data_IF_954330221418
#
_entry.id   IF_954330221418
#
_cell.length_a   1.000
_cell.length_b   1.000
_cell.length_c   1.000
_cell.angle_alpha   90.00
_cell.angle_beta   90.00
_cell.angle_gamma   90.00
#
_symmetry.space_group_name_H-M   'P 1'
#
loop_
_entity.id
_entity.type
_entity.pdbx_description
1 polymer ?
#
# COMPACT_ATOMS: atom_id res chain seq x y z
N UNK A 1 -38.29 4.61 7.18
CA UNK A 1 -37.47 3.76 8.34
C UNK A 1 -36.06 4.08 7.88
N UNK A 2 -35.54 3.35 6.71
CA UNK A 2 -34.10 3.42 6.17
C UNK A 2 -33.20 4.66 5.94
N UNK A 3 -34.62 5.41 5.17
CA UNK A 3 -34.35 6.91 4.77
C UNK A 3 -33.55 7.67 6.33
N UNK A 4 -34.30 7.28 6.89
CA UNK A 4 -34.83 8.42 8.43
C UNK A 4 -33.12 7.96 9.03
N UNK A 5 -32.68 6.69 9.01
CA UNK A 5 -31.94 5.82 9.46
C UNK A 5 -30.48 7.02 9.04
N UNK A 6 -30.18 7.02 8.09
CA UNK A 6 -29.09 7.43 7.30
C UNK A 6 -28.94 9.01 7.04
N UNK A 7 -30.16 9.31 7.08
CA UNK A 7 -30.35 10.84 7.52
C UNK A 7 -29.51 11.48 9.17
N UNK A 8 -30.33 10.40 9.75
CA UNK A 8 -30.15 10.88 11.01
C UNK A 8 -28.11 10.51 11.00
N UNK A 9 -27.83 9.06 10.98
CA UNK A 9 -26.01 8.91 10.90
C UNK A 9 -25.39 9.88 10.15
N UNK A 10 -25.95 10.31 9.21
CA UNK A 10 -25.19 11.86 8.64
C UNK A 10 -25.66 13.18 9.10
N UNK A 11 -26.14 13.21 10.20
CA UNK A 11 -26.17 14.15 11.11
C UNK A 11 -25.27 14.33 12.26
N UNK A 12 -25.23 12.85 12.75
CA UNK A 12 -24.38 12.44 14.26
C UNK A 12 -22.52 12.38 13.82
N UNK A 13 -22.87 12.07 12.46
CA UNK A 13 -21.17 11.85 12.02
C UNK A 13 -20.44 12.14 12.69
N UNK A 14 -20.13 13.50 13.36
CA UNK A 14 -18.92 14.05 13.58
C UNK A 14 -18.89 13.51 14.97
N UNK A 15 -19.83 13.37 15.88
CA UNK A 15 -20.09 13.05 17.25
C UNK A 15 -19.65 11.77 17.02
N UNK A 16 -20.21 10.64 16.28
CA UNK A 16 -20.07 9.34 16.02
C UNK A 16 -18.38 9.34 15.85
N UNK A 17 -17.63 9.82 15.08
CA UNK A 17 -16.26 9.94 14.81
C UNK A 17 -15.59 10.25 15.92
N UNK A 18 -15.87 11.45 17.18
CA UNK A 18 -15.21 11.63 18.59
C UNK A 18 -15.58 10.80 18.95
N UNK A 19 -16.89 9.63 19.22
CA UNK A 19 -16.66 8.61 20.16
C UNK A 19 -16.04 7.47 19.95
N UNK A 20 -15.64 7.26 18.26
CA UNK A 20 -14.89 6.36 17.92
C UNK A 20 -13.36 6.70 18.67
N UNK A 21 -13.05 8.21 18.06
CA UNK A 21 -11.97 8.41 18.30
C UNK A 21 -11.45 7.85 20.04
N UNK A 22 -12.61 8.66 20.56
CA UNK A 22 -11.95 8.15 22.27
C UNK A 22 -12.30 6.96 23.03
N UNK A 23 -13.12 6.07 22.35
CA UNK A 23 -13.67 4.61 22.98
C UNK A 23 -13.57 3.57 21.96
N UNK A 24 -12.58 3.68 20.92
CA UNK A 24 -12.60 2.61 20.08
C UNK A 24 -11.03 1.54 20.78
N UNK A 25 -11.38 0.35 20.85
CA UNK A 25 -10.48 -0.32 21.79
C UNK A 25 -10.40 -1.17 20.54
N UNK A 26 -8.84 -2.41 20.58
CA UNK A 26 -8.39 -3.19 19.53
C UNK A 26 -9.74 -4.37 19.64
N UNK A 27 -9.94 -4.31 18.38
CA UNK A 27 -11.48 -4.92 18.32
C UNK A 27 -11.66 -5.42 16.39
N UNK A 28 -11.77 -6.41 16.18
CA UNK A 28 -12.21 -7.35 14.78
C UNK A 28 -13.67 -6.97 14.22
N UNK A 29 -14.34 -6.18 15.58
CA UNK A 29 -15.59 -6.12 15.02
C UNK A 29 -16.13 -4.94 14.27
N UNK A 30 -15.16 -3.95 13.74
CA UNK A 30 -15.41 -2.52 12.88
C UNK A 30 -16.21 -3.00 11.65
N UNK A 31 -16.37 -4.39 11.16
CA UNK A 31 -16.60 -4.33 9.72
C UNK A 31 -17.87 -3.53 9.02
N UNK A 32 -19.11 -3.43 9.81
CA UNK A 32 -20.26 -2.33 9.84
C UNK A 32 -19.79 -1.02 9.46
N UNK A 33 -18.65 -0.30 10.36
CA UNK A 33 -18.05 0.71 9.73
C UNK A 33 -17.07 0.61 8.18
N UNK A 34 -17.10 -0.19 7.94
CA UNK A 34 -15.98 -0.71 6.43
C UNK A 34 -16.90 -0.72 5.92
N UNK A 35 -18.05 -1.12 5.96
CA UNK A 35 -19.28 -1.46 4.70
C UNK A 35 -19.79 -0.18 4.88
N UNK A 36 -20.16 0.85 5.69
CA UNK A 36 -20.57 1.80 5.54
C UNK A 36 -19.56 3.42 5.64
N UNK A 37 -18.92 3.32 5.07
CA UNK A 37 -17.76 4.68 5.00
C UNK A 37 -18.41 6.00 4.70
N UNK A 38 -20.01 6.20 4.77
CA UNK A 38 -20.69 7.58 5.09
C UNK A 38 -20.94 8.24 6.19
N UNK A 39 -21.12 6.85 6.78
CA UNK A 39 -20.98 7.63 8.62
C UNK A 39 -19.88 7.62 8.98
N UNK A 40 -18.91 7.36 8.57
CA UNK A 40 -17.05 8.10 9.20
C UNK A 40 -16.54 8.74 8.14
N UNK A 41 -15.12 9.26 9.01
CA UNK A 41 -14.63 10.33 7.72
C UNK A 41 -13.21 9.02 7.85
N UNK A 42 -12.19 9.62 6.53
CA UNK A 42 -11.01 8.83 6.55
C UNK A 42 -9.91 8.67 8.01
N UNK A 43 -9.88 9.70 8.37
CA UNK A 43 -9.14 9.39 9.65
C UNK A 43 -9.52 8.47 10.78
N UNK A 44 -11.07 7.79 10.98
CA UNK A 44 -11.72 6.81 11.72
C UNK A 44 -10.87 5.66 11.35
N UNK A 45 -11.79 5.60 9.97
CA UNK A 45 -11.04 4.52 9.29
C UNK A 45 -10.00 4.01 9.57
N UNK A 46 -8.95 4.77 8.90
CA UNK A 46 -7.63 4.47 9.06
C UNK A 46 -7.24 4.10 10.40
N UNK A 47 -7.52 4.69 11.18
CA UNK A 47 -7.66 3.94 12.80
C UNK A 47 -8.21 2.91 13.60
N UNK A 48 -9.32 2.23 12.62
CA UNK A 48 -9.79 1.33 12.88
C UNK A 48 -8.93 0.51 12.32
N UNK A 49 -8.83 0.87 11.07
CA UNK A 49 -7.88 -0.31 10.20
C UNK A 49 -6.44 -0.42 10.87
N UNK A 50 -5.57 0.42 11.04
CA UNK A 50 -4.80 0.27 12.04
C UNK A 50 -4.33 -0.44 13.10
N UNK A 51 -5.72 -0.48 13.67
CA UNK A 51 -5.66 -1.45 15.35
C UNK A 51 -6.14 -2.56 14.71
N UNK A 52 -6.65 -3.06 13.32
CA UNK A 52 -6.31 -4.60 13.37
C UNK A 52 -5.72 -4.85 12.52
N UNK A 53 -4.23 -3.96 12.48
CA UNK A 53 -3.12 -4.35 11.85
C UNK A 53 -2.32 -4.78 12.86
N UNK A 54 -1.56 -6.33 12.14
CA UNK A 54 -0.32 -7.32 12.80
C UNK A 54 0.79 -6.14 13.18
N UNK A 55 1.06 -5.93 14.55
CA UNK A 55 2.24 -5.06 14.64
C UNK A 55 3.39 -5.66 14.82
N UNK A 56 4.85 -5.07 14.93
CA UNK A 56 6.21 -5.75 14.07
C UNK A 56 5.86 -6.17 16.03
N UNK A 57 5.82 -7.46 16.27
CA UNK A 57 6.46 -7.87 17.72
C UNK A 57 7.87 -7.59 17.88
N UNK A 58 8.45 -6.90 18.96
CA UNK A 58 10.09 -6.97 19.54
C UNK A 58 10.62 -7.54 19.99
N UNK A 59 10.62 -9.08 18.88
CA UNK A 59 11.36 -10.24 20.01
C UNK A 59 12.43 -10.51 19.90
N UNK A 60 13.49 -10.02 20.79
CA UNK A 60 14.94 -10.33 20.31
C UNK A 60 15.83 -11.42 19.65
N UNK A 61 14.52 -12.24 19.70
CA UNK A 61 15.08 -13.80 18.91
C UNK A 61 14.53 -13.97 17.44
N UNK A 62 13.65 -12.94 17.10
CA UNK A 62 13.17 -13.07 15.91
C UNK A 62 13.78 -11.45 14.94
N UNK A 63 14.72 -11.10 15.51
CA UNK A 63 15.09 -9.71 14.69
C UNK A 63 15.98 -9.90 13.42
N UNK A 64 15.91 -9.56 12.50
CA UNK A 64 16.66 -9.85 11.15
C UNK A 64 17.41 -8.88 10.90
N UNK A 65 18.66 -9.17 10.78
CA UNK A 65 20.09 -7.92 10.91
C UNK A 65 19.64 -8.04 9.14
N UNK A 66 19.81 -6.73 8.54
CA UNK A 66 20.24 -6.20 6.84
C UNK A 66 21.13 -5.35 6.94
N UNK A 67 22.55 -5.91 6.43
CA UNK A 67 23.61 -5.23 6.27
C UNK A 67 23.40 -4.67 3.79
N UNK A 68 23.17 -3.55 4.44
CA UNK A 68 22.76 -2.96 2.69
C UNK A 68 24.29 -2.05 1.93
N UNK A 69 24.23 -2.70 0.74
CA UNK A 69 25.06 -1.40 -0.12
C UNK A 69 24.17 -0.43 -0.70
N UNK A 70 23.89 0.91 -0.41
CA UNK A 70 23.95 1.51 -0.96
C UNK A 70 23.64 1.45 -2.67
N UNK A 71 24.75 1.32 -3.07
CA UNK A 71 24.95 0.63 -5.02
C UNK A 71 24.04 -0.46 -5.50
N UNK A 72 23.74 -1.24 -4.34
CA UNK A 72 23.09 -2.12 -4.37
C UNK A 72 21.71 -2.38 -3.74
N UNK A 73 21.03 -1.42 -3.51
CA UNK A 73 19.90 -1.27 -2.81
C UNK A 73 18.41 -2.35 -2.82
N UNK A 74 18.53 -1.98 -4.08
CA UNK A 74 17.35 -2.73 -4.09
C UNK A 74 17.57 -4.14 -4.65
N UNK A 75 18.59 -4.92 -4.71
CA UNK A 75 18.70 -6.43 -4.42
C UNK A 75 19.06 -6.80 -3.28
N UNK A 76 20.01 -6.13 -2.96
CA UNK A 76 20.39 -6.47 -1.08
C UNK A 76 19.06 -5.95 -0.24
N UNK A 77 18.16 -5.41 -0.71
CA UNK A 77 16.50 -5.62 -0.24
C UNK A 77 16.05 -6.68 -0.09
N UNK A 78 16.04 -7.30 -1.48
CA UNK A 78 15.00 -8.02 -1.82
C UNK A 78 15.70 -9.63 -1.42
N UNK A 79 16.74 -9.59 -1.44
CA UNK A 79 17.53 -10.71 -1.02
C UNK A 79 17.29 -11.08 0.36
N UNK A 80 17.14 -10.02 1.66
CA UNK A 80 16.18 -10.06 2.95
C UNK A 80 15.04 -10.06 3.03
N UNK A 81 14.24 -9.51 2.59
CA UNK A 81 12.71 -9.62 2.60
C UNK A 81 11.99 -10.45 2.20
N UNK A 82 13.07 -11.04 0.87
CA UNK A 82 12.08 -11.96 -0.16
C UNK A 82 12.20 -13.52 0.55
N UNK A 83 13.29 -13.82 1.73
CA UNK A 83 13.26 -14.50 2.44
C UNK A 83 13.01 -14.68 3.69
N UNK A 84 12.16 -13.39 3.92
CA UNK A 84 11.17 -13.58 5.79
C UNK A 84 9.87 -14.48 5.35
N UNK A 85 9.92 -15.69 6.25
CA UNK A 85 9.19 -16.54 6.84
C UNK A 85 8.25 -15.74 6.94
N UNK A 86 7.90 -15.09 8.48
CA UNK A 86 6.95 -14.33 8.65
C UNK A 86 7.39 -12.96 8.31
N UNK A 87 6.04 -12.15 8.13
CA UNK A 87 5.50 -10.78 8.37
C UNK A 87 3.94 -10.91 8.71
N UNK A 88 4.05 -9.39 9.84
CA UNK A 88 5.38 -8.37 9.87
C UNK A 88 6.57 -8.92 10.63
N UNK A 89 8.02 -8.81 10.29
CA UNK A 89 9.11 -8.82 11.15
C UNK A 89 9.86 -8.16 11.62
N UNK A 90 10.75 -7.92 12.97
CA UNK A 90 11.33 -6.65 13.61
C UNK A 90 12.98 -6.96 12.46
N UNK A 91 13.06 -5.86 12.15
CA UNK A 91 14.63 -5.95 11.20
C UNK A 91 15.45 -4.99 11.55
N UNK A 92 16.86 -4.45 11.70
CA UNK A 92 17.36 -3.90 11.91
C UNK A 92 18.65 -3.37 10.78
N UNK A 93 18.30 -1.99 9.61
CA UNK A 93 19.34 -2.30 9.03
C UNK A 93 21.08 -1.30 9.44
N UNK A 94 21.69 -1.63 8.53
CA UNK A 94 22.80 -1.22 8.60
C UNK A 94 23.43 -0.76 7.36
N UNK A 95 24.04 0.31 6.65
CA UNK A 95 24.43 0.77 5.42
C UNK A 95 25.76 0.39 5.38
N UNK A 96 26.43 -0.58 4.69
CA UNK A 96 27.96 -0.62 4.84
C UNK A 96 28.57 0.46 4.20
N UNK A 97 30.13 0.52 5.62
CA UNK A 97 30.73 1.55 5.72
C UNK A 97 30.41 2.70 6.27
N UNK A 98 29.27 2.61 6.49
CA UNK A 98 28.39 3.48 7.71
C UNK A 98 28.34 3.18 9.37
N UNK A 99 28.65 3.92 9.93
CA UNK A 99 28.43 3.58 11.36
C UNK A 99 26.87 4.26 12.07
N UNK A 100 25.79 4.48 11.26
CA UNK A 100 24.55 5.35 11.88
C UNK A 100 24.22 3.76 11.93
N UNK A 101 23.00 3.56 12.89
CA UNK A 101 21.99 2.55 13.36
C UNK A 101 20.73 2.96 14.08
N UNK A 102 19.68 2.41 13.86
CA UNK A 102 18.46 2.51 14.35
C UNK A 102 17.56 2.36 13.93
N UNK A 103 16.14 3.19 14.35
CA UNK A 103 15.35 3.60 13.33
C UNK A 103 15.40 4.57 12.35
N UNK A 104 15.91 5.55 12.58
CA UNK A 104 16.72 6.71 11.61
C UNK A 104 17.10 5.70 9.96
N UNK A 105 17.77 5.08 10.77
CA UNK A 105 18.29 4.29 8.73
C UNK A 105 17.38 3.52 8.11
N UNK A 106 16.32 2.90 9.07
CA UNK A 106 15.37 2.20 8.54
C UNK A 106 14.46 2.87 7.79
N UNK A 107 13.64 3.87 8.46
CA UNK A 107 13.04 4.68 7.92
C UNK A 107 13.31 5.46 6.38
N UNK A 108 15.28 5.58 6.49
CA UNK A 108 16.10 5.50 5.29
C UNK A 108 15.75 4.81 4.12
N UNK A 109 16.35 3.50 4.59
CA UNK A 109 16.74 2.26 3.51
C UNK A 109 14.62 2.12 2.93
N UNK A 110 13.76 2.10 4.22
CA UNK A 110 12.53 2.23 3.31
C UNK A 110 11.97 3.19 2.62
N UNK A 111 12.26 4.67 2.63
CA UNK A 111 12.33 5.36 1.55
C UNK A 111 13.02 4.87 0.08
N UNK A 112 13.86 4.73 0.46
CA UNK A 112 15.20 4.62 -0.44
C UNK A 112 14.87 3.12 -1.80
N UNK A 113 14.91 2.12 -0.53
CA UNK A 113 13.68 0.91 -1.16
C UNK A 113 13.27 1.14 -2.00
N UNK A 114 12.08 1.87 -1.54
CA UNK A 114 10.37 2.12 -2.28
C UNK A 114 10.18 3.13 -3.36
N UNK A 115 11.85 3.77 -3.49
CA UNK A 115 12.29 4.81 -4.60
C UNK A 115 13.04 4.17 -6.13
N UNK A 116 13.74 2.53 -5.18
CA UNK A 116 14.17 1.90 -6.42
C UNK A 116 12.93 0.94 -6.81
N UNK A 117 11.70 0.36 -6.38
CA UNK A 117 10.86 -0.63 -6.60
C UNK A 117 10.18 0.30 -7.87
N UNK A 118 9.98 1.60 -7.83
CA UNK A 118 9.19 1.97 -8.73
C UNK A 118 10.05 3.17 -9.41
N UNK A 119 11.45 2.66 -9.67
CA UNK A 119 12.42 3.13 -10.39
C UNK A 119 12.33 2.93 -11.97
N UNK A 120 12.11 3.32 -13.01
CA UNK A 120 11.32 2.96 -14.37
C UNK A 120 12.78 2.06 -14.94
N UNK A 121 14.02 2.10 -14.36
CA UNK A 121 15.04 1.16 -14.84
C UNK A 121 14.94 -0.05 -14.40
N UNK A 122 14.47 -0.48 -13.43
CA UNK A 122 14.07 -1.95 -12.92
C UNK A 122 12.88 -2.31 -13.32
N UNK A 123 12.06 -1.46 -14.09
CA UNK A 123 11.11 -2.29 -15.11
C UNK A 123 9.78 -2.93 -14.50
N UNK A 124 9.58 -2.71 -12.59
CA UNK A 124 8.64 -3.03 -12.48
C UNK A 124 7.38 -2.66 -12.64
N UNK A 125 7.39 -1.41 -12.40
CA UNK A 125 6.24 -0.06 -11.97
C UNK A 125 6.61 0.46 -13.17
N UNK A 126 5.28 1.25 -13.69
CA UNK A 126 4.95 2.55 -14.59
C UNK A 126 3.76 3.03 -14.08
N UNK A 127 4.74 4.56 -14.08
CA UNK A 127 3.57 5.78 -13.59
C UNK A 127 2.31 6.20 -14.75
N UNK A 128 1.49 6.14 -13.90
CA UNK A 128 0.04 6.66 -15.07
C UNK A 128 0.40 8.35 -15.84
N UNK A 129 0.14 7.97 -16.82
CA UNK A 129 0.52 8.65 -17.84
C UNK A 129 -0.03 9.95 -17.34
N UNK A 130 -1.26 10.60 -16.56
CA UNK A 130 -1.56 12.00 -16.39
C UNK A 130 -1.46 12.26 -14.79
N UNK A 131 -0.91 10.86 -14.21
CA UNK A 131 -0.25 11.36 -13.05
C UNK A 131 0.67 10.63 -12.27
N UNK A 132 2.07 10.88 -12.03
CA UNK A 132 3.43 10.65 -11.72
C UNK A 132 3.19 9.78 -10.51
N UNK A 133 2.39 10.06 -9.39
CA UNK A 133 2.56 9.54 -8.20
C UNK A 133 1.58 7.96 -7.84
N UNK A 134 0.91 7.61 -9.18
CA UNK A 134 0.23 6.29 -9.21
C UNK A 134 1.19 5.96 -10.28
N UNK A 135 1.16 4.42 -9.56
CA UNK A 135 2.33 3.71 -10.10
C UNK A 135 1.07 1.74 -10.51
N UNK A 136 1.29 1.52 -11.79
CA UNK A 136 0.76 0.39 -12.27
C UNK A 136 1.91 -0.99 -12.41
N UNK A 137 1.78 -1.79 -12.66
CA UNK A 137 2.34 -3.30 -13.15
C UNK A 137 3.33 -3.59 -14.49
N UNK A 138 4.37 -2.83 -14.57
CA UNK A 138 4.53 -2.90 -15.95
C UNK A 138 4.63 -3.89 -16.99
N UNK A 139 3.51 -4.31 -17.95
CA UNK A 139 3.64 -5.20 -18.86
C UNK A 139 4.83 -6.05 -19.52
N UNK A 140 5.87 -5.10 -19.60
CA UNK A 140 6.89 -5.59 -19.90
C UNK A 140 7.94 -6.02 -19.04
N UNK A 141 7.19 -6.18 -17.73
CA UNK A 141 8.15 -6.45 -16.96
C UNK A 141 9.47 -8.06 -16.60
N UNK A 142 8.32 -8.83 -17.74
CA UNK A 142 8.78 -9.79 -18.16
C UNK A 142 10.63 -9.94 -18.49
N UNK A 143 10.81 -8.89 -19.34
CA UNK A 143 12.09 -8.62 -18.83
C UNK A 143 13.22 -8.98 -18.09
N UNK A 144 13.00 -8.93 -16.80
CA UNK A 144 13.21 -9.13 -15.84
C UNK A 144 13.62 -10.70 -15.40
N UNK A 145 13.87 -11.62 -15.56
CA UNK A 145 13.23 -13.06 -15.18
C UNK A 145 12.99 -13.25 -13.45
N UNK A 146 13.40 -12.55 -12.76
CA UNK A 146 12.52 -12.58 -11.82
C UNK A 146 11.43 -11.47 -10.98
N UNK A 147 10.59 -10.90 -12.56
CA UNK A 147 9.85 -10.28 -11.68
C UNK A 147 8.64 -10.03 -11.07
N UNK A 148 8.08 -11.47 -11.07
CA UNK A 148 7.22 -12.09 -10.53
C UNK A 148 7.55 -12.14 -8.75
N UNK A 149 8.78 -12.50 -8.37
CA UNK A 149 9.33 -12.70 -7.07
C UNK A 149 9.50 -10.67 -6.66
N UNK A 150 10.48 -9.94 -7.47
CA UNK A 150 9.94 -8.70 -6.89
C UNK A 150 8.85 -7.73 -6.74
N UNK A 151 7.75 -8.57 -7.58
CA UNK A 151 6.40 -7.91 -7.30
C UNK A 151 5.41 -8.75 -5.89
N UNK A 152 6.32 -9.82 -5.34
CA UNK A 152 6.19 -10.11 -4.28
C UNK A 152 6.81 -9.94 -3.16
N UNK A 153 8.39 -9.29 -3.35
CA UNK A 153 8.97 -8.21 -2.46
C UNK A 153 8.18 -7.24 -2.31
N UNK A 154 7.37 -6.41 -3.11
CA UNK A 154 6.99 -5.11 -3.35
C UNK A 154 5.61 -5.21 -2.23
N UNK A 155 4.84 -5.86 -2.69
CA UNK A 155 3.46 -6.74 -2.13
C UNK A 155 4.30 -6.24 -0.05
N UNK A 156 5.52 -7.33 -0.40
CA UNK A 156 6.35 -7.13 1.23
C UNK A 156 6.41 -6.02 2.08
N UNK A 157 7.19 -5.29 1.03
CA UNK A 157 7.57 -3.98 1.32
C UNK A 157 6.36 -3.39 1.63
N UNK A 158 5.55 -3.14 1.09
CA UNK A 158 3.77 -2.56 1.38
C UNK A 158 3.92 -2.92 2.91
N UNK A 159 3.36 -4.40 3.05
CA UNK A 159 3.12 -4.31 4.67
C UNK A 159 3.92 -3.98 5.51
N UNK A 160 5.18 -4.28 5.36
CA UNK A 160 5.91 -3.83 6.30
C UNK A 160 6.03 -2.40 6.40
N UNK A 161 5.88 -1.68 5.51
CA UNK A 161 5.77 0.10 5.35
C UNK A 161 4.60 0.23 6.16
N UNK A 162 3.41 -0.41 6.83
CA UNK A 162 2.10 -0.16 6.83
C UNK A 162 2.40 -0.60 8.24
N UNK A 163 3.20 -1.79 8.55
CA UNK A 163 3.19 -2.14 10.33
C UNK A 163 4.58 -1.34 10.36
N UNK A 164 5.33 -0.91 10.23
CA UNK A 164 6.23 0.22 10.90
C UNK A 164 5.68 1.78 10.82
N UNK A 165 4.37 1.95 11.00
CA UNK A 165 3.70 3.17 10.23
C UNK A 165 4.42 4.29 9.50
N UNK A 166 5.03 3.86 8.58
CA UNK A 166 6.09 4.16 7.16
C UNK A 166 5.44 4.85 6.33
N UNK A 167 5.14 6.21 6.27
CA UNK A 167 4.24 6.82 4.59
C UNK A 167 5.70 6.91 3.45
N UNK A 168 4.91 6.02 2.34
CA UNK A 168 5.69 6.22 1.21
C UNK A 168 5.06 7.24 0.24
N UNK A 169 5.93 7.75 -0.38
CA UNK A 169 5.66 8.67 -1.27
C UNK A 169 4.97 8.78 -2.59
N UNK A 170 5.11 7.62 -3.02
CA UNK A 170 4.41 6.92 -4.16
C UNK A 170 3.77 5.59 -4.01
N UNK A 171 2.85 5.37 -4.55
CA UNK A 171 1.81 4.95 -4.63
C UNK A 171 1.34 3.69 -5.32
N UNK A 172 0.65 3.26 -5.39
CA UNK A 172 -0.17 1.99 -6.28
C UNK A 172 -1.46 3.19 -7.03
N UNK A 173 -1.78 2.02 -8.36
CA UNK A 173 -3.17 2.90 -9.01
C UNK A 173 -4.14 2.48 -7.88
N UNK A 174 -5.33 3.02 -8.14
CA UNK A 174 -6.47 2.28 -8.10
C UNK A 174 -6.72 1.05 -8.21
N UNK A 175 -6.82 0.75 -9.77
CA UNK A 175 -7.00 -0.55 -10.16
C UNK A 175 -6.13 -1.90 -9.14
N UNK A 176 -5.17 -1.54 -8.52
CA UNK A 176 -4.33 -2.71 -7.74
C UNK A 176 -5.48 -2.89 -6.26
N UNK A 177 -5.45 -1.57 -5.78
CA UNK A 177 -6.75 -1.71 -5.18
C UNK A 177 -7.88 -2.47 -4.94
N UNK A 178 -8.79 -1.78 -6.22
CA UNK A 178 -9.94 -2.42 -6.26
C UNK A 178 -9.87 -4.08 -7.00
N UNK A 179 -8.18 -5.11 -7.41
CA UNK A 179 -8.38 -6.32 -7.26
C UNK A 179 -7.66 -6.70 -6.29
N UNK A 180 -7.40 -6.42 -5.00
CA UNK A 180 -7.13 -6.82 -4.05
C UNK A 180 -8.76 -6.72 -3.17
N UNK A 181 -9.19 -6.28 -2.68
CA UNK A 181 -10.77 -6.16 -2.61
C UNK A 181 -11.64 -6.78 -3.52
N UNK A 182 -11.22 -7.92 -4.33
CA UNK A 182 -11.71 -8.89 -5.34
C UNK A 182 -12.82 -8.50 -5.95
N UNK A 183 -12.69 -7.01 -5.90
CA UNK A 183 -13.32 -6.23 -7.01
C UNK A 183 -13.34 -5.81 -8.28
N UNK A 184 -14.56 -6.36 -9.21
CA UNK A 184 -14.12 -5.84 -10.74
C UNK A 184 -13.80 -4.78 -10.99
N UNK A 185 -13.13 -4.66 -12.11
CA UNK A 185 -12.60 -3.41 -13.06
C UNK A 185 -13.15 -2.93 -13.82
N UNK A 186 -13.80 -1.81 -13.56
CA UNK A 186 -14.88 -1.21 -14.52
C UNK A 186 -13.96 -0.26 -15.77
N UNK A 187 -14.72 -0.01 -16.78
CA UNK A 187 -14.00 0.28 -17.67
C UNK A 187 -13.65 1.91 -17.56
N UNK A 188 -14.23 2.65 -16.32
CA UNK A 188 -13.79 3.79 -16.20
C UNK A 188 -12.69 3.94 -15.10
N UNK A 189 -12.29 3.17 -14.88
CA UNK A 189 -11.30 3.14 -13.47
C UNK A 189 -10.04 2.60 -14.25
N UNK A 190 -10.20 1.82 -15.54
CA UNK A 190 -8.71 2.16 -16.22
C UNK A 190 -8.44 3.73 -17.21
N UNK A 191 -9.44 4.22 -16.73
CA UNK A 191 -9.25 5.74 -17.86
C UNK A 191 -7.88 6.30 -17.34
N UNK A 192 -7.20 6.05 -16.17
CA UNK A 192 -5.72 6.98 -15.48
C UNK A 192 -4.34 5.95 -15.89
N UNK A 193 -5.00 4.60 -16.22
CA UNK A 193 -4.02 3.64 -16.72
C UNK A 193 -3.62 3.68 -18.17
N UNK A 194 -4.87 3.35 -18.86
CA UNK A 194 -4.50 3.54 -20.48
C UNK A 194 -6.18 4.41 -20.78
N UNK A 195 -5.78 5.65 -20.76
CA UNK A 195 -6.44 6.75 -21.56
C UNK A 195 -6.72 6.18 -23.07
N UNK A 196 -6.09 5.62 -23.69
CA UNK A 196 -6.36 5.47 -25.07
C UNK A 196 -7.59 4.38 -25.50
N UNK A 197 -7.29 3.38 -24.71
CA UNK A 197 -7.87 2.24 -24.32
C UNK A 197 -9.36 2.60 -24.35
N UNK A 198 -9.49 3.22 -22.64
CA UNK A 198 -10.37 4.27 -22.33
C UNK A 198 -11.02 4.58 -23.29
N UNK A 199 -10.88 5.70 -24.04
CA UNK A 199 -11.31 6.33 -25.04
C UNK A 199 -12.09 5.45 -26.09
N UNK A 200 -11.47 4.24 -27.10
CA UNK A 200 -11.74 3.86 -28.23
C UNK A 200 -12.61 2.84 -27.42
N UNK A 201 -12.99 2.50 -26.19
CA UNK A 201 -14.29 1.42 -25.44
C UNK A 201 -15.03 2.42 -25.43
N UNK A 202 -14.76 3.59 -25.09
CA UNK A 202 -15.94 4.56 -24.89
C UNK A 202 -16.84 5.01 -26.03
N UNK A 203 -16.25 5.28 -27.11
CA UNK A 203 -16.10 6.38 -28.64
C UNK A 203 -17.37 5.07 -29.09
N UNK A 204 -16.70 3.24 -28.97
CA UNK A 204 -17.52 2.23 -29.50
C UNK A 204 -19.25 2.11 -28.36
N UNK A 205 -18.80 1.97 -27.19
CA UNK A 205 -20.26 2.31 -26.50
C UNK A 205 -21.13 3.52 -26.76
N UNK A 206 -20.53 4.32 -27.02
CA UNK A 206 -21.51 5.36 -27.35
C UNK A 206 -22.08 5.84 -28.99
N UNK A 207 -21.19 4.72 -29.78
CA UNK A 207 -22.13 4.65 -31.35
C UNK A 207 -23.14 3.64 -31.31
N UNK A 208 -23.15 2.71 -30.27
CA UNK A 208 -24.38 1.90 -30.06
C UNK A 208 -25.55 2.61 -29.31
N UNK A 209 -25.53 3.49 -28.86
CA UNK A 209 -26.43 4.34 -28.12
C UNK A 209 -27.50 5.39 -29.01
#
# INVERSE_FOLDING_TARGET
>A
MENDFWQIMRQVKVSLCILITKFAEESEHYEWLFKHKEVTNFYIRRKLAMMMLLEVEDNEQDQYYMLIDRSKLLVDSFEYIAKLKNIPGSFFGEFKEEQAIGLGVLREWFLLASQEIFNPNNALFVACPDYNRSFFPNQASEVNLLHLEYFRFSGRMTVLALAYYLQIRVGFDRVIFLQLDGNGVLLKDIRDVDPFLYRGCKEILNMDA
#
